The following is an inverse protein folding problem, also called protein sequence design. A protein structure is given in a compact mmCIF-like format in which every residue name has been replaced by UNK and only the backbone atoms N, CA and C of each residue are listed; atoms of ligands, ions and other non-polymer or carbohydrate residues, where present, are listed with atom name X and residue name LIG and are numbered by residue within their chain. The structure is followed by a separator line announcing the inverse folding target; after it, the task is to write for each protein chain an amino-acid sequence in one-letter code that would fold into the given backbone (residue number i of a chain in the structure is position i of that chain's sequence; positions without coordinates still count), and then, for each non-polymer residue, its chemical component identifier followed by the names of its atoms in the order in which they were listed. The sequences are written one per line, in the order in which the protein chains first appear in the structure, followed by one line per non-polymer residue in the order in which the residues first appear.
data_IF_714060387192
#
_entry.id   IF_714060387192
#
_cell.length_a   1.000
_cell.length_b   1.000
_cell.length_c   1.000
_cell.angle_alpha   90.00
_cell.angle_beta   90.00
_cell.angle_gamma   90.00
#
_symmetry.space_group_name_H-M   'P 1'
#
loop_
_entity.id
_entity.type
_entity.pdbx_description
1 polymer ?
#
# COMPACT_ATOMS: atom_id res chain seq x y z
N UNK A 1 -12.70 13.90 -20.39
CA UNK A 1 -12.25 13.92 -19.09
C UNK A 1 -12.59 12.18 -18.47
N UNK A 2 -11.39 11.42 -18.42
CA UNK A 2 -11.47 9.87 -17.78
C UNK A 2 -10.37 9.77 -17.71
N UNK A 3 -9.82 10.38 -16.35
CA UNK A 3 -8.80 9.64 -15.25
C UNK A 3 -9.12 8.96 -14.21
N UNK A 4 -10.47 7.61 -14.92
CA UNK A 4 -10.87 6.75 -14.36
C UNK A 4 -9.74 5.54 -14.01
N UNK A 5 -8.47 5.28 -14.50
CA UNK A 5 -8.04 4.15 -15.06
C UNK A 5 -6.46 4.25 -14.12
N UNK A 6 -6.00 4.66 -13.18
CA UNK A 6 -4.92 4.16 -12.51
C UNK A 6 -4.68 4.76 -10.97
N UNK A 7 -5.92 4.48 -10.43
CA UNK A 7 -5.89 4.87 -8.71
C UNK A 7 -5.73 3.22 -8.59
N UNK A 8 -4.91 3.55 -7.37
CA UNK A 8 -4.67 2.34 -6.92
C UNK A 8 -5.51 1.47 -5.99
N UNK A 9 -5.87 0.22 -6.61
CA UNK A 9 -6.68 -0.37 -4.90
C UNK A 9 -6.50 -0.22 -3.83
N UNK A 10 -5.36 -0.75 -3.38
CA UNK A 10 -4.96 -0.42 -2.07
C UNK A 10 -3.54 0.56 -1.66
N UNK A 11 -3.61 0.98 -0.50
CA UNK A 11 -2.65 2.23 -0.49
C UNK A 11 -2.41 1.71 1.36
N UNK A 12 -1.52 3.04 1.73
CA UNK A 12 -0.94 3.04 3.07
C UNK A 12 -1.34 4.07 3.56
N UNK A 13 -1.52 4.59 4.84
CA UNK A 13 -1.33 6.01 5.05
C UNK A 13 -0.87 5.41 6.57
N UNK A 14 0.06 6.56 6.91
CA UNK A 14 0.82 6.45 8.95
C UNK A 14 -0.36 6.97 9.67
N UNK A 15 -0.15 6.66 10.70
CA UNK A 15 -1.11 6.84 12.01
C UNK A 15 -0.11 6.48 13.19
N UNK A 16 -0.08 7.12 13.61
CA UNK A 16 0.73 7.10 14.93
C UNK A 16 2.60 6.63 14.48
N UNK A 17 2.30 5.96 15.28
CA UNK A 17 3.86 5.06 14.94
C UNK A 17 3.59 3.18 14.12
N UNK A 18 2.59 3.78 13.53
CA UNK A 18 2.17 2.24 11.90
C UNK A 18 1.71 3.14 11.32
N UNK A 19 1.42 2.12 9.88
CA UNK A 19 0.86 2.49 8.79
C UNK A 19 -0.29 1.42 8.48
N UNK A 20 -1.59 1.76 8.61
CA UNK A 20 -2.44 1.65 8.17
C UNK A 20 -2.64 1.25 6.49
N UNK A 21 -3.12 0.19 5.98
CA UNK A 21 -3.31 -0.22 4.60
C UNK A 21 -4.59 -0.69 4.77
N UNK A 22 -5.28 0.55 3.55
CA UNK A 22 -6.39 0.51 3.09
C UNK A 22 -6.68 -0.11 1.77
N UNK A 23 -7.81 -0.28 1.35
CA UNK A 23 -8.84 -0.79 -0.17
C UNK A 23 -9.81 -0.11 -0.26
N UNK A 24 -9.61 1.24 -1.62
CA UNK A 24 -10.24 1.58 -1.88
C UNK A 24 -11.58 1.04 -2.78
N UNK A 25 -12.62 0.92 -2.05
CA UNK A 25 -13.58 1.09 -2.80
C UNK A 25 -14.70 1.92 -3.01
N UNK A 26 -15.55 1.91 -3.68
CA UNK A 26 -16.72 3.22 -4.64
C UNK A 26 -17.57 3.59 -3.25
N UNK A 27 -17.09 3.71 -2.35
CA UNK A 27 -17.50 4.66 -1.35
C UNK A 27 -17.12 4.48 0.04
N UNK A 28 -16.42 3.92 0.11
CA UNK A 28 -15.75 3.65 1.76
C UNK A 28 -14.38 2.82 1.62
N UNK A 29 -13.56 3.52 2.35
CA UNK A 29 -12.07 2.83 2.49
C UNK A 29 -12.28 1.87 3.25
N UNK A 30 -11.76 0.82 3.56
CA UNK A 30 -11.42 -0.41 4.19
C UNK A 30 -10.51 -0.62 4.91
N UNK A 31 -10.19 -0.48 5.98
CA UNK A 31 -9.18 -1.28 6.50
C UNK A 31 -8.73 -2.67 6.63
N UNK A 32 -7.89 -3.24 6.10
CA UNK A 32 -7.17 -3.97 5.75
C UNK A 32 -6.47 -4.63 6.53
N UNK A 33 -5.17 -3.69 6.91
CA UNK A 33 -4.52 -4.28 7.93
C UNK A 33 -3.44 -2.84 8.48
N UNK A 34 -2.32 -3.30 9.39
CA UNK A 34 -1.61 -2.23 9.63
C UNK A 34 -0.04 -3.15 10.23
N UNK A 35 1.30 -2.21 9.91
CA UNK A 35 2.28 -2.51 10.23
C UNK A 35 3.21 -1.47 10.47
N UNK A 36 4.40 -2.17 11.42
CA UNK A 36 5.17 -0.88 11.97
C UNK A 36 6.07 -0.21 11.32
N UNK A 37 6.40 -0.70 10.27
CA UNK A 37 7.37 -0.11 9.26
C UNK A 37 6.45 0.56 7.80
N UNK A 38 7.24 1.26 6.98
CA UNK A 38 7.12 1.88 6.18
C UNK A 38 7.14 0.71 4.89
N UNK A 39 8.28 0.18 5.07
CA UNK A 39 8.76 -1.14 3.59
C UNK A 39 7.91 -1.96 3.86
N UNK A 40 7.36 -2.06 5.06
CA UNK A 40 6.20 -3.46 5.21
C UNK A 40 5.20 -3.18 4.55
N UNK A 41 4.51 -1.77 4.56
CA UNK A 41 3.32 -1.28 4.47
C UNK A 41 3.35 -1.13 2.43
N UNK A 42 4.84 -0.46 2.22
CA UNK A 42 4.84 -0.73 0.58
C UNK A 42 4.93 -1.95 0.38
N UNK A 43 5.75 -3.07 0.65
CA UNK A 43 5.45 -4.12 0.28
C UNK A 43 3.98 -4.91 0.11
N UNK A 44 3.40 -4.80 0.85
CA UNK A 44 2.31 -5.08 1.36
C UNK A 44 1.10 -4.52 0.30
N UNK A 45 1.09 -2.91 -0.03
CA UNK A 45 0.39 -2.58 -0.75
C UNK A 45 1.22 -2.95 -2.42
N UNK A 46 2.04 -3.22 -2.32
CA UNK A 46 2.41 -3.61 -4.43
C UNK A 46 2.12 -4.96 -4.48
N UNK A 47 2.61 -6.00 -3.29
CA UNK A 47 1.68 -7.55 -3.52
C UNK A 47 -0.02 -7.38 -3.69
N UNK A 48 -0.33 -6.40 -2.83
CA UNK A 48 -2.11 -6.13 -2.92
C UNK A 48 -2.26 -5.66 -4.06
N UNK A 49 -2.15 -5.13 -4.88
CA UNK A 49 -2.21 -4.33 -6.47
C UNK A 49 -2.11 -4.89 -7.31
N UNK A 50 -1.35 -6.10 -6.73
CA UNK A 50 -0.56 -7.11 -8.00
C UNK A 50 1.00 -6.30 -8.82
N UNK A 51 1.56 -5.56 -8.09
CA UNK A 51 2.45 -4.58 -8.97
C UNK A 51 4.03 -5.55 -8.26
N UNK A 52 4.58 -5.14 -9.49
CA UNK A 52 6.06 -5.60 -8.86
C UNK A 52 6.95 -4.84 -7.89
N UNK A 53 6.70 -5.67 -6.80
CA UNK A 53 8.19 -4.42 -5.94
C UNK A 53 9.04 -5.26 -6.02
N UNK A 54 10.01 -3.85 -6.27
CA UNK A 54 11.88 -4.04 -6.41
C UNK A 54 12.18 -3.41 -5.14
N UNK A 55 12.60 -4.05 -4.26
CA UNK A 55 13.42 -3.43 -3.01
C UNK A 55 14.51 -2.83 -3.93
N UNK A 56 14.71 -1.43 -3.02
CA UNK A 56 15.72 0.05 -3.50
C UNK A 56 16.89 -0.17 -2.97
N UNK A 57 17.18 -1.09 -1.77
CA UNK A 57 18.29 -1.76 -1.48
C UNK A 57 18.39 -3.39 -1.27
N UNK A 58 19.08 -4.13 -1.54
CA UNK A 58 19.52 -5.30 -1.18
C UNK A 58 20.79 -5.07 -0.89
N UNK A 59 21.45 -4.20 0.01
CA UNK A 59 22.49 -4.59 1.03
C UNK A 59 22.36 -5.70 1.81
N UNK A 60 22.65 -7.32 1.21
CA UNK A 60 22.88 -8.22 1.86
C UNK A 60 24.38 -7.55 2.74
N UNK A 61 23.76 -8.54 4.06
CA UNK A 61 24.86 -7.57 4.82
C UNK A 61 25.86 -9.09 4.98
#
# INVERSE_FOLDING_TARGET
MNQTQNKPKYYYSPRFNHFNIYRQDSGKDTYVDCVATQEEAKRKVYELNGWNYKPKNSTVK
#
